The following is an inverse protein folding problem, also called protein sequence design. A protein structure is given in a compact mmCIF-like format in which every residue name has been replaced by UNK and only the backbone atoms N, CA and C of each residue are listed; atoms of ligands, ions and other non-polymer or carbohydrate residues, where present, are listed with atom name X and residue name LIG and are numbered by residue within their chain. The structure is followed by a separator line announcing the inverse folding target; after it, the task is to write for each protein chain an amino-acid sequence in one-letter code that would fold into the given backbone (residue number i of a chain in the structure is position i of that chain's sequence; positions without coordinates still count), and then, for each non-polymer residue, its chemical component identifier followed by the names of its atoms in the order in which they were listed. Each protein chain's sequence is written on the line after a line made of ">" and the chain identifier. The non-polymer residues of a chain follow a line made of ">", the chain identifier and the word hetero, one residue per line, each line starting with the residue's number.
data_IF_240958578242
#
_entry.id   IF_240958578242
#
_cell.length_a   1.000
_cell.length_b   1.000
_cell.length_c   1.000
_cell.angle_alpha   90.00
_cell.angle_beta   90.00
_cell.angle_gamma   90.00
#
_symmetry.space_group_name_H-M   'P 1'
#
loop_
_entity.id
_entity.type
_entity.pdbx_description
1 polymer ?
#
# COMPACT_ATOMS: atom_id res chain seq x y z
N UNK A 1 -18.52 28.63 -35.27
CA UNK A 1 -18.30 28.65 -33.82
C UNK A 1 -18.80 27.82 -33.29
N UNK A 2 -18.20 26.96 -32.05
CA UNK A 2 -18.76 25.49 -31.76
C UNK A 2 -19.72 26.00 -30.32
N UNK A 3 -21.22 26.18 -30.26
CA UNK A 3 -21.76 26.80 -28.87
C UNK A 3 -21.46 25.69 -28.13
N UNK A 4 -21.15 25.40 -27.03
CA UNK A 4 -21.11 24.74 -26.23
C UNK A 4 -22.68 24.64 -24.89
N UNK A 5 -23.70 24.23 -25.38
CA UNK A 5 -24.98 24.11 -25.07
C UNK A 5 -25.22 23.57 -23.20
N UNK A 6 -24.64 24.44 -21.99
CA UNK A 6 -24.41 23.56 -21.18
C UNK A 6 -25.87 24.11 -20.25
N UNK A 7 -26.61 22.88 -20.16
CA UNK A 7 -27.86 22.26 -19.50
C UNK A 7 -27.88 22.29 -18.27
N UNK A 8 -28.21 23.52 -17.35
CA UNK A 8 -27.90 23.26 -16.15
C UNK A 8 -29.39 22.73 -15.75
N UNK A 9 -29.33 22.19 -14.22
CA UNK A 9 -30.22 21.13 -13.76
C UNK A 9 -30.23 21.03 -12.67
N UNK A 10 -31.50 21.48 -12.25
CA UNK A 10 -31.76 21.65 -10.39
C UNK A 10 -31.24 20.36 -9.48
N UNK A 11 -30.51 20.32 -8.51
CA UNK A 11 -30.34 19.49 -7.74
C UNK A 11 -31.16 18.35 -6.91
N UNK A 12 -32.51 19.10 -7.29
CA UNK A 12 -33.42 18.16 -6.80
C UNK A 12 -34.29 17.34 -7.97
N UNK A 13 -33.67 17.33 -9.07
CA UNK A 13 -34.00 16.44 -10.51
C UNK A 13 -33.41 15.80 -9.96
N UNK A 14 -32.14 15.58 -9.36
CA UNK A 14 -30.98 14.49 -9.27
C UNK A 14 -31.72 13.50 -8.36
N UNK A 15 -31.92 11.77 -9.28
CA UNK A 15 -32.46 10.84 -8.20
C UNK A 15 -31.08 10.34 -7.16
N UNK A 16 -31.56 10.50 -5.70
CA UNK A 16 -30.66 10.48 -5.20
C UNK A 16 -29.82 9.34 -4.47
N UNK A 17 -30.29 7.93 -4.80
CA UNK A 17 -30.13 6.38 -5.01
C UNK A 17 -29.37 5.93 -5.86
N UNK A 18 -28.63 7.01 -7.21
CA UNK A 18 -27.82 7.17 -8.12
C UNK A 18 -26.86 7.98 -7.64
N UNK A 19 -26.17 8.58 -7.35
CA UNK A 19 -25.03 9.27 -6.55
C UNK A 19 -24.14 8.28 -5.97
N UNK A 20 -23.75 7.73 -7.08
CA UNK A 20 -22.61 6.49 -6.51
C UNK A 20 -21.47 7.63 -5.55
N UNK A 21 -21.04 6.84 -4.57
CA UNK A 21 -19.79 7.83 -4.07
C UNK A 21 -18.43 7.78 -4.84
N UNK A 22 -17.99 8.96 -4.62
CA UNK A 22 -16.39 9.13 -5.21
C UNK A 22 -15.54 7.80 -5.55
N UNK A 23 -15.07 7.39 -6.23
CA UNK A 23 -14.10 6.48 -6.37
C UNK A 23 -13.07 6.75 -5.05
N UNK A 24 -12.44 5.56 -4.52
CA UNK A 24 -11.47 6.15 -3.51
C UNK A 24 -10.55 6.49 -3.91
N UNK A 25 -9.59 7.08 -3.53
CA UNK A 25 -8.04 7.55 -3.77
C UNK A 25 -7.19 6.55 -3.23
N UNK A 26 -6.30 6.40 -4.17
CA UNK A 26 -4.75 5.80 -3.88
C UNK A 26 -4.19 5.55 -2.41
N UNK A 27 -4.16 6.57 -1.44
CA UNK A 27 -3.91 5.95 -0.23
C UNK A 27 -5.24 5.50 0.60
N UNK A 28 -6.35 6.23 0.25
CA UNK A 28 -7.77 5.46 1.17
C UNK A 28 -7.80 4.08 0.78
N UNK A 29 -7.08 3.69 -0.53
CA UNK A 29 -7.31 2.16 -1.10
C UNK A 29 -5.99 1.48 -0.19
N UNK A 30 -5.01 2.11 -0.10
CA UNK A 30 -3.79 1.44 0.51
C UNK A 30 -4.11 1.04 2.04
N UNK A 31 -5.23 2.08 2.45
CA UNK A 31 -5.19 1.37 3.75
C UNK A 31 -6.19 0.35 4.66
N UNK A 32 -6.90 -0.22 3.35
CA UNK A 32 -7.87 -1.03 3.22
C UNK A 32 -6.91 -2.42 2.54
N UNK A 33 -5.64 -2.26 2.17
CA UNK A 33 -5.18 -3.43 1.73
C UNK A 33 -4.08 -4.13 2.59
N UNK A 34 -4.26 -5.51 3.04
CA UNK A 34 -3.05 -6.12 3.96
C UNK A 34 -1.79 -6.16 3.16
N UNK A 35 -0.68 -5.27 3.46
CA UNK A 35 0.74 -5.82 2.75
C UNK A 35 1.14 -7.33 3.07
N UNK A 36 1.52 -7.85 1.63
CA UNK A 36 1.60 -8.43 0.95
C UNK A 36 2.71 -9.81 2.03
N UNK A 37 3.38 -8.99 3.12
CA UNK A 37 4.60 -9.47 3.81
C UNK A 37 3.44 -9.99 4.67
N UNK A 38 2.56 -9.43 5.39
CA UNK A 38 2.33 -9.96 6.33
C UNK A 38 1.08 -11.21 6.07
N UNK A 39 0.42 -10.70 4.83
CA UNK A 39 -0.37 -12.23 4.14
C UNK A 39 0.98 -13.63 4.25
N UNK A 40 2.13 -13.35 3.59
CA UNK A 40 3.30 -14.49 3.84
C UNK A 40 3.34 -14.69 5.02
N UNK A 41 3.95 -13.75 6.09
CA UNK A 41 3.94 -14.52 7.19
C UNK A 41 2.81 -15.07 7.93
N UNK A 42 1.29 -15.02 8.19
CA UNK A 42 0.66 -15.20 8.08
C UNK A 42 0.55 -17.19 7.51
N UNK A 43 1.00 -17.33 6.75
CA UNK A 43 1.17 -18.47 5.49
C UNK A 43 2.00 -19.12 6.01
N UNK A 44 2.88 -19.10 6.23
CA UNK A 44 4.54 -19.36 7.25
C UNK A 44 3.75 -19.92 8.68
N UNK A 45 3.16 -19.22 9.34
CA UNK A 45 3.10 -19.60 10.32
C UNK A 45 1.82 -20.49 10.56
N UNK A 46 0.77 -20.64 9.24
CA UNK A 46 -0.32 -22.26 9.21
C UNK A 46 0.68 -23.00 8.77
N UNK A 47 1.25 -22.93 7.75
CA UNK A 47 2.42 -24.09 7.50
C UNK A 47 3.17 -24.91 7.99
N UNK A 48 4.05 -23.98 8.92
CA UNK A 48 5.05 -25.03 9.78
C UNK A 48 5.53 -25.44 9.46
N UNK A 49 6.12 -26.80 9.59
CA UNK A 49 7.18 -27.88 9.05
C UNK A 49 6.71 -28.06 7.64
N UNK A 50 5.96 -27.57 7.10
CA UNK A 50 5.69 -27.83 5.28
C UNK A 50 5.83 -26.81 4.54
N UNK A 51 6.24 -25.59 5.08
CA UNK A 51 6.39 -24.39 4.63
C UNK A 51 7.94 -24.36 3.89
N UNK A 52 8.20 -24.14 2.54
CA UNK A 52 9.41 -24.46 1.90
C UNK A 52 10.71 -23.61 2.01
N UNK A 53 11.38 -24.37 2.07
CA UNK A 53 12.65 -24.19 3.21
C UNK A 53 13.64 -23.10 1.98
N UNK A 54 13.31 -23.04 0.57
CA UNK A 54 13.64 -21.58 0.12
C UNK A 54 13.08 -20.56 -0.55
N UNK A 55 11.74 -20.67 0.67
CA UNK A 55 10.88 -19.20 1.38
C UNK A 55 11.55 -18.80 2.25
N UNK A 56 12.41 -17.78 2.16
CA UNK A 56 12.22 -16.70 3.44
C UNK A 56 11.85 -15.37 3.13
N UNK A 57 11.42 -15.02 4.77
CA UNK A 57 10.25 -13.77 4.72
C UNK A 57 11.33 -12.69 5.37
N UNK A 58 11.96 -12.02 4.85
CA UNK A 58 13.05 -10.97 5.66
C UNK A 58 11.90 -10.30 6.25
N UNK A 59 12.34 -9.63 7.39
CA UNK A 59 12.02 -8.58 8.46
C UNK A 59 12.06 -7.11 7.48
N UNK A 60 11.07 -6.46 8.04
CA UNK A 60 11.00 -4.78 7.13
C UNK A 60 11.46 -4.16 8.07
N UNK A 61 13.15 -4.07 6.87
CA UNK A 61 13.77 -3.03 7.74
C UNK A 61 13.29 -1.83 7.38
N UNK A 62 13.32 -0.98 8.75
CA UNK A 62 12.59 0.09 9.00
C UNK A 62 13.98 1.64 9.49
N UNK A 63 14.08 2.68 9.07
CA UNK A 63 15.13 3.33 9.55
C UNK A 63 15.79 3.53 11.00
N UNK A 64 14.71 2.63 11.94
CA UNK A 64 15.04 2.00 13.06
C UNK A 64 15.87 0.91 13.08
N UNK A 65 16.34 0.44 12.28
CA UNK A 65 17.30 -1.00 12.21
C UNK A 65 18.70 -0.37 12.10
N UNK A 66 19.16 0.95 11.63
CA UNK A 66 20.01 1.49 11.32
C UNK A 66 20.64 2.58 12.84
N UNK A 67 19.70 2.59 13.25
CA UNK A 67 19.85 2.76 15.51
C UNK A 67 20.53 4.95 14.51
N UNK A 68 21.37 4.85 15.94
CA UNK A 68 21.35 6.20 15.48
C UNK A 68 22.99 6.28 14.84
N UNK A 69 23.00 5.31 14.00
CA UNK A 69 24.23 5.51 13.01
C UNK A 69 24.67 6.86 12.70
N UNK A 70 25.83 7.24 12.33
CA UNK A 70 25.74 8.83 11.77
C UNK A 70 25.31 8.89 10.39
N UNK A 71 24.73 9.88 9.59
CA UNK A 71 24.57 10.30 8.30
C UNK A 71 25.30 10.05 7.63
N UNK A 72 26.56 10.04 7.22
CA UNK A 72 26.79 9.72 6.17
C UNK A 72 27.11 7.93 6.16
N UNK A 73 26.74 7.25 6.89
CA UNK A 73 26.92 5.59 6.94
C UNK A 73 25.88 5.26 6.90
N UNK A 74 24.81 5.81 6.78
CA UNK A 74 23.32 5.16 6.77
C UNK A 74 22.91 4.54 5.51
N UNK A 75 23.20 5.46 4.44
CA UNK A 75 22.96 5.05 2.97
C UNK A 75 23.57 3.58 2.86
N UNK A 76 25.17 3.20 3.48
CA UNK A 76 25.77 2.04 2.79
C UNK A 76 24.94 1.30 3.62
N UNK A 77 24.81 1.42 5.17
CA UNK A 77 24.42 0.10 6.14
C UNK A 77 22.77 -0.26 5.75
N UNK A 78 22.01 0.90 5.62
CA UNK A 78 20.55 0.31 4.48
C UNK A 78 20.72 -0.04 3.31
N UNK A 79 21.57 -0.34 2.55
CA UNK A 79 22.22 -1.29 1.11
C UNK A 79 22.69 -2.75 2.15
N UNK A 80 23.20 -2.52 3.24
CA UNK A 80 23.81 -4.18 3.74
C UNK A 80 22.99 -4.74 3.86
N UNK A 81 21.46 -4.26 4.61
CA UNK A 81 20.50 -4.75 4.94
C UNK A 81 19.58 -5.10 4.10
N UNK A 82 19.24 -4.76 2.83
CA UNK A 82 18.87 -5.49 1.60
C UNK A 82 19.65 -6.42 1.03
N UNK A 83 19.30 -8.11 0.63
CA UNK A 83 19.92 -9.25 -0.60
C UNK A 83 20.40 -8.57 -1.44
N UNK A 84 21.00 -8.98 -1.84
CA UNK A 84 21.23 -9.06 -3.69
C UNK A 84 20.12 -9.91 -4.32
#
# INVERSE_FOLDING_TARGET
>A
MRSLLTRLLPKSSLNPNRIHSPPLTKNQEKAFKVPLIEVMQRRQTEAGASWPQNLRIEPIMSKRAIGKAPKPFRAMLKKMLTER
#
